data_IF_355161651999
#
_entry.id   IF_355161651999
#
_cell.length_a   1.000
_cell.length_b   1.000
_cell.length_c   1.000
_cell.angle_alpha   90.00
_cell.angle_beta   90.00
_cell.angle_gamma   90.00
#
_symmetry.space_group_name_H-M   'P 1'
#
loop_
_entity.id
_entity.type
_entity.pdbx_description
1 polymer ?
#
# COMPACT_ATOMS: atom_id res chain seq x y z
N UNK A 1 -29.79 0.31 7.57
CA UNK A 1 -29.17 -0.99 8.14
C UNK A 1 -27.67 -0.41 7.63
N UNK A 2 -26.65 -1.16 8.76
CA UNK A 2 -25.52 -0.76 9.14
C UNK A 2 -24.68 0.57 8.97
N UNK A 3 -25.29 1.38 9.48
CA UNK A 3 -24.76 3.12 9.92
C UNK A 3 -23.60 2.58 10.98
N UNK A 4 -23.68 1.90 11.91
CA UNK A 4 -22.52 1.93 12.22
C UNK A 4 -21.20 1.23 12.19
N UNK A 5 -21.35 -0.03 11.33
CA UNK A 5 -20.38 -0.52 10.51
C UNK A 5 -19.73 0.30 9.08
N UNK A 6 -20.80 0.91 8.96
CA UNK A 6 -20.01 2.14 8.04
C UNK A 6 -18.54 2.96 8.21
N UNK A 7 -19.87 3.56 9.66
CA UNK A 7 -18.88 4.91 10.45
C UNK A 7 -17.55 4.03 10.72
N UNK A 8 -17.48 2.36 11.27
CA UNK A 8 -16.18 1.95 12.23
C UNK A 8 -15.59 1.28 10.90
N UNK A 9 -16.27 0.96 9.60
CA UNK A 9 -15.13 0.84 8.16
C UNK A 9 -13.93 1.78 8.14
N UNK A 10 -15.08 3.12 7.93
CA UNK A 10 -13.94 4.14 7.39
C UNK A 10 -13.14 4.53 8.24
N UNK A 11 -13.24 4.74 9.76
CA UNK A 11 -12.35 4.48 10.71
C UNK A 11 -11.48 3.93 11.23
N UNK A 12 -11.46 2.78 10.68
CA UNK A 12 -10.61 1.43 10.42
C UNK A 12 -9.40 1.79 9.20
N UNK A 13 -10.24 2.01 8.15
CA UNK A 13 -9.73 2.24 6.98
C UNK A 13 -8.77 3.56 6.90
N UNK A 14 -9.31 4.81 7.41
CA UNK A 14 -8.30 5.33 7.63
C UNK A 14 -7.06 5.77 8.92
N UNK A 15 -7.80 4.92 9.76
CA UNK A 15 -5.95 4.85 10.81
C UNK A 15 -5.35 4.17 10.37
N UNK A 16 -5.53 3.05 9.10
CA UNK A 16 -4.58 1.77 8.78
C UNK A 16 -3.83 2.81 7.42
N UNK A 17 -4.57 3.63 6.81
CA UNK A 17 -3.75 4.93 6.79
C UNK A 17 -2.76 5.35 6.75
N UNK A 18 -3.57 6.01 8.19
CA UNK A 18 -2.07 6.78 8.93
C UNK A 18 -0.96 5.85 9.41
N UNK A 19 -1.14 4.56 9.67
CA UNK A 19 -0.32 3.16 9.86
C UNK A 19 0.50 3.32 8.06
N UNK A 20 0.62 3.30 7.62
CA UNK A 20 1.06 3.38 6.00
C UNK A 20 1.93 4.39 6.23
N UNK A 21 1.52 5.50 6.64
CA UNK A 21 2.09 6.60 6.46
C UNK A 21 3.17 7.24 7.44
N UNK A 22 2.32 6.71 8.75
CA UNK A 22 3.62 6.39 9.97
C UNK A 22 4.42 5.64 9.56
N UNK A 23 4.79 4.45 8.94
CA UNK A 23 5.64 3.75 9.12
C UNK A 23 6.58 4.22 8.19
N UNK A 24 5.92 4.79 6.95
CA UNK A 24 6.99 5.36 5.83
C UNK A 24 7.80 6.57 6.76
N UNK A 25 7.00 7.58 7.60
CA UNK A 25 7.59 8.60 7.92
C UNK A 25 8.93 7.88 8.95
N UNK A 26 8.44 7.50 10.11
CA UNK A 26 9.72 6.78 10.56
C UNK A 26 10.92 5.98 9.75
N UNK A 27 10.58 5.25 8.71
CA UNK A 27 11.74 5.24 7.83
C UNK A 27 11.76 5.99 7.38
N UNK A 28 11.91 7.44 6.98
CA UNK A 28 12.25 8.55 6.33
C UNK A 28 13.01 9.75 7.02
N UNK A 29 12.74 9.68 8.27
CA UNK A 29 13.19 10.06 9.56
C UNK A 29 14.72 9.42 10.08
N UNK A 30 14.53 8.00 9.88
CA UNK A 30 15.82 7.24 10.66
C UNK A 30 15.03 6.95 12.16
N UNK A 31 13.86 7.44 11.89
CA UNK A 31 13.35 7.15 13.83
C UNK A 31 13.26 5.71 13.86
N UNK A 32 13.45 5.02 13.40
CA UNK A 32 13.20 3.70 13.93
C UNK A 32 13.95 2.82 15.14
N UNK A 33 15.24 3.79 15.74
CA UNK A 33 15.48 3.22 16.68
C UNK A 33 15.48 4.78 18.19
N UNK A 34 13.97 5.45 17.98
CA UNK A 34 13.93 6.07 18.84
C UNK A 34 13.56 6.34 20.27
N UNK A 35 13.12 4.69 19.76
CA UNK A 35 12.93 3.77 21.01
C UNK A 35 13.85 2.80 22.06
N UNK A 36 15.29 2.56 21.08
CA UNK A 36 16.10 1.91 21.61
C UNK A 36 15.23 0.72 21.38
N UNK A 37 16.37 -0.43 21.47
CA UNK A 37 15.92 -2.20 21.54
C UNK A 37 14.66 -2.67 22.05
N UNK A 38 13.84 -1.45 22.75
CA UNK A 38 12.98 -1.95 24.13
C UNK A 38 11.65 -2.32 23.57
N UNK A 39 10.66 -3.36 23.17
CA UNK A 39 9.48 -3.22 22.68
C UNK A 39 8.34 -4.14 23.89
N UNK A 40 7.48 -4.00 23.95
CA UNK A 40 6.61 -2.75 23.31
C UNK A 40 6.86 -1.04 24.29
N UNK A 41 7.56 -1.24 25.11
CA UNK A 41 8.05 -0.13 25.84
C UNK A 41 9.03 0.90 24.74
N UNK A 42 9.39 2.28 25.33
CA UNK A 42 10.17 2.67 24.88
C UNK A 42 11.27 3.09 25.90
N UNK A 43 12.29 3.06 25.65
CA UNK A 43 13.76 2.97 26.53
C UNK A 43 13.44 2.62 28.09
N UNK A 44 12.56 1.43 27.98
CA UNK A 44 12.22 0.56 28.95
C UNK A 44 10.68 1.31 29.77
N UNK A 45 10.79 2.00 29.23
CA UNK A 45 9.48 2.83 29.92
C UNK A 45 8.37 2.83 29.19
N UNK A 46 6.79 2.97 30.04
CA UNK A 46 5.61 3.16 29.10
C UNK A 46 5.31 4.46 28.78
N UNK A 47 5.95 5.58 29.38
CA UNK A 47 5.70 6.79 28.95
C UNK A 47 7.22 7.26 29.19
N UNK A 48 8.17 7.65 28.30
CA UNK A 48 9.21 7.92 28.33
C UNK A 48 9.64 9.48 28.65
N UNK A 49 10.89 9.84 29.54
CA UNK A 49 10.88 10.99 30.57
C UNK A 49 11.36 11.85 29.39
N UNK A 50 12.43 11.49 28.27
CA UNK A 50 12.92 12.42 27.36
C UNK A 50 12.15 12.56 25.81
N UNK A 51 11.67 13.56 24.86
CA UNK A 51 10.79 13.14 24.10
C UNK A 51 11.76 13.95 22.95
N UNK A 52 12.53 13.29 22.16
CA UNK A 52 13.46 14.03 20.96
C UNK A 52 12.41 13.60 19.79
N UNK A 53 12.63 13.92 18.90
CA UNK A 53 11.64 13.99 17.50
C UNK A 53 11.31 12.45 16.88
N UNK A 54 12.59 12.11 16.67
CA UNK A 54 12.89 10.34 16.85
C UNK A 54 12.23 9.64 17.67
N UNK A 55 11.87 10.07 18.72
CA UNK A 55 11.21 9.29 19.96
C UNK A 55 9.92 9.33 19.59
N UNK A 56 9.23 10.76 19.67
CA UNK A 56 7.67 11.45 19.02
C UNK A 56 7.39 10.50 18.21
N UNK A 57 8.22 10.64 16.79
CA UNK A 57 7.68 9.96 15.41
C UNK A 57 7.09 8.11 16.30
N UNK A 58 8.28 7.47 16.47
CA UNK A 58 8.34 6.06 16.60
C UNK A 58 7.10 5.89 17.45
N UNK A 59 6.64 6.38 18.79
CA UNK A 59 5.51 6.39 19.91
C UNK A 59 4.27 6.72 18.90
N UNK A 60 4.43 7.44 18.55
CA UNK A 60 3.04 7.45 17.44
C UNK A 60 2.93 6.55 16.61
N UNK A 61 3.86 6.26 15.69
CA UNK A 61 3.20 5.13 15.00
C UNK A 61 2.71 3.84 15.48
N UNK A 62 3.85 3.47 16.65
CA UNK A 62 3.13 2.28 17.64
C UNK A 62 1.95 2.51 18.31
N UNK A 63 1.94 3.55 18.83
CA UNK A 63 0.41 3.90 19.46
C UNK A 63 -0.65 3.98 18.48
N UNK A 64 -0.37 4.62 17.00
CA UNK A 64 -1.66 4.41 16.04
C UNK A 64 -1.74 3.11 15.70
N UNK A 65 -0.25 1.91 15.42
CA UNK A 65 -0.74 0.78 14.76
C UNK A 65 -1.31 -0.19 16.29
N UNK A 66 -1.11 0.18 17.09
CA UNK A 66 -2.07 -0.40 18.39
C UNK A 66 -3.58 -0.15 18.21
N UNK A 67 -3.91 1.15 18.14
CA UNK A 67 -5.11 1.46 18.00
C UNK A 67 -5.81 1.16 16.89
N UNK A 68 -4.96 0.60 15.64
CA UNK A 68 -5.47 0.09 14.14
C UNK A 68 -5.77 -1.22 14.84
N UNK A 69 -5.01 -2.29 15.58
CA UNK A 69 -5.31 -3.10 15.89
C UNK A 69 -6.83 -3.27 16.65
N UNK A 70 -7.12 -2.89 17.33
CA UNK A 70 -8.32 -2.25 18.44
C UNK A 70 -9.46 -2.21 17.11
N UNK A 71 -9.50 -1.02 16.55
CA UNK A 71 -10.25 -0.89 15.76
C UNK A 71 -10.47 -1.87 14.26
N UNK A 72 -9.42 -2.42 13.88
CA UNK A 72 -9.23 -3.77 13.02
C UNK A 72 -10.23 -5.07 13.59
N UNK A 73 -9.98 -5.14 14.83
CA UNK A 73 -10.97 -6.49 16.12
C UNK A 73 -12.39 -6.32 15.69
N UNK A 74 -12.72 -4.45 16.05
CA UNK A 74 -13.79 -4.82 16.43
C UNK A 74 -14.40 -4.75 14.79
N UNK A 75 -13.99 -4.14 13.77
CA UNK A 75 -14.72 -4.40 12.45
C UNK A 75 -14.74 -5.47 11.97
N UNK A 76 -13.62 -6.20 12.00
CA UNK A 76 -14.03 -7.60 12.32
C UNK A 76 -15.07 -8.30 12.41
N UNK A 77 -14.87 -8.17 13.67
CA UNK A 77 -16.10 -8.88 14.54
C UNK A 77 -17.79 -8.42 13.76
N UNK A 78 -17.62 -6.84 13.95
CA UNK A 78 -18.70 -6.41 12.98
C UNK A 78 -19.21 -6.72 11.79
N UNK A 79 -18.19 -7.36 11.24
CA UNK A 79 -18.11 -7.56 9.65
C UNK A 79 -18.71 -8.96 9.25
N UNK A 80 -17.80 -9.50 10.34
CA UNK A 80 -18.15 -11.12 10.42
C UNK A 80 -19.75 -11.50 10.85
N UNK A 81 -20.11 -10.49 11.88
CA UNK A 81 -21.51 -10.97 12.26
C UNK A 81 -22.53 -10.31 11.29
N UNK A 82 -22.39 -9.24 10.66
CA UNK A 82 -23.15 -9.01 9.91
C UNK A 82 -23.32 -8.95 8.21
N UNK A 83 -22.11 -9.57 8.01
CA UNK A 83 -21.94 -9.76 6.21
C UNK A 83 -21.35 -11.17 6.09
N UNK A 84 -21.53 -11.98 6.96
CA UNK A 84 -21.01 -13.11 6.40
C UNK A 84 -21.53 -14.45 5.91
N UNK A 85 -22.73 -13.65 5.43
CA UNK A 85 -23.67 -13.92 3.72
C UNK A 85 -22.64 -13.60 2.86
N UNK A 86 -21.82 -12.88 2.85
CA UNK A 86 -20.76 -12.15 1.57
C UNK A 86 -19.63 -13.00 1.57
N UNK A 87 -19.49 -14.13 0.06
CA UNK A 87 -18.65 -15.25 0.20
C UNK A 87 -17.08 -14.54 0.63
N UNK A 88 -16.66 -13.70 0.03
CA UNK A 88 -15.53 -12.92 0.46
C UNK A 88 -15.12 -12.08 1.91
N UNK A 89 -15.94 -11.66 2.48
CA UNK A 89 -16.29 -11.60 4.02
C UNK A 89 -15.12 -11.61 5.35
N UNK A 90 -15.39 -13.34 5.10
CA UNK A 90 -14.54 -14.00 6.32
C UNK A 90 -13.29 -14.32 5.66
N UNK A 91 -12.31 -14.28 4.76
CA UNK A 91 -11.50 -14.48 3.89
C UNK A 91 -10.91 -13.07 4.02
N UNK A 92 -11.47 -11.84 3.71
CA UNK A 92 -10.63 -10.68 4.20
C UNK A 92 -10.60 -10.21 5.73
N UNK A 93 -11.25 -10.61 6.21
CA UNK A 93 -11.60 -10.48 7.87
C UNK A 93 -10.35 -11.45 8.21
N UNK A 94 -10.00 -12.58 7.96
CA UNK A 94 -8.96 -13.68 8.41
C UNK A 94 -7.89 -12.70 7.48
N UNK A 95 -7.87 -12.66 6.34
CA UNK A 95 -6.62 -11.94 5.91
C UNK A 95 -5.94 -10.72 7.00
N UNK A 96 -7.58 -9.94 6.92
CA UNK A 96 -6.55 -8.40 7.23
C UNK A 96 -5.70 -8.65 9.19
N UNK A 97 -6.38 -9.64 10.09
CA UNK A 97 -6.41 -9.93 11.24
C UNK A 97 -4.55 -10.62 11.20
N UNK A 98 -4.62 -11.73 10.14
CA UNK A 98 -3.48 -12.54 10.32
C UNK A 98 -2.15 -11.63 9.69
N UNK A 99 -2.27 -10.43 8.80
CA UNK A 99 -1.31 -10.12 8.17
C UNK A 99 -0.81 -8.63 9.44
N UNK A 100 -2.51 -8.39 10.16
CA UNK A 100 -1.58 -6.92 11.39
C UNK A 100 -0.63 -7.58 12.26
N UNK A 101 -1.08 -9.18 12.30
CA UNK A 101 -0.64 -9.49 13.71
C UNK A 101 1.44 -10.02 12.70
N UNK A 102 1.30 -10.91 11.92
CA UNK A 102 1.91 -10.98 11.29
C UNK A 102 3.27 -9.50 11.31
N UNK A 103 2.84 -8.49 10.27
CA UNK A 103 3.11 -7.16 10.41
C UNK A 103 3.92 -6.59 11.52
N UNK A 104 2.69 -6.80 12.44
CA UNK A 104 3.42 -6.22 13.70
C UNK A 104 4.51 -7.26 14.60
N UNK A 105 4.69 -8.63 14.42
CA UNK A 105 5.84 -9.44 14.85
C UNK A 105 6.80 -8.91 14.04
N UNK A 106 6.87 -8.68 12.98
CA UNK A 106 7.97 -8.08 11.76
C UNK A 106 8.81 -7.21 12.46
N UNK A 107 7.94 -6.33 13.02
CA UNK A 107 8.00 -4.97 13.26
C UNK A 107 8.69 -4.81 14.84
N UNK A 108 8.19 -5.52 15.61
CA UNK A 108 8.78 -5.73 17.17
C UNK A 108 10.24 -6.81 16.92
N UNK A 109 10.40 -7.76 15.93
CA UNK A 109 11.50 -8.36 16.07
C UNK A 109 12.85 -7.55 15.27
N UNK A 110 12.17 -6.84 14.47
CA UNK A 110 13.27 -5.42 13.69
C UNK A 110 13.86 -4.88 14.70
N UNK A 111 12.70 -4.08 15.85
CA UNK A 111 13.35 -3.29 16.73
C UNK A 111 14.31 -4.06 17.84
N UNK A 112 13.85 -5.10 18.56
CA UNK A 112 14.65 -5.98 19.10
C UNK A 112 15.66 -6.32 18.47
N UNK A 113 16.37 -6.41 17.71
CA UNK A 113 17.56 -6.76 17.06
C UNK A 113 16.99 -8.18 16.59
N UNK A 114 16.14 -8.96 16.67
CA UNK A 114 16.24 -10.06 16.26
C UNK A 114 16.34 -10.39 14.51
N UNK A 115 15.70 -9.37 13.92
CA UNK A 115 15.81 -9.44 12.33
C UNK A 115 16.25 -8.19 11.90
N UNK A 116 17.37 -7.86 11.32
CA UNK A 116 17.92 -6.83 10.51
C UNK A 116 17.98 -6.98 9.16
N UNK A 117 18.05 -5.81 8.69
CA UNK A 117 18.36 -5.51 7.00
C UNK A 117 17.40 -5.11 6.21
N UNK A 118 17.71 -4.54 5.40
CA UNK A 118 16.78 -3.87 4.31
C UNK A 118 15.34 -5.06 3.71
N UNK A 119 16.16 -5.94 3.49
CA UNK A 119 14.47 -7.27 3.09
C UNK A 119 13.90 -7.50 3.93
N UNK A 120 13.83 -7.41 5.07
CA UNK A 120 13.14 -7.24 6.91
C UNK A 120 12.48 -6.08 6.46
N UNK A 121 12.70 -4.41 5.99
CA UNK A 121 11.78 -3.64 6.29
C UNK A 121 11.18 -3.50 5.01
N UNK A 122 11.86 -3.95 4.20
CA UNK A 122 11.00 -4.18 2.53
C UNK A 122 9.71 -5.04 2.77
N UNK A 123 9.71 -6.19 3.14
CA UNK A 123 8.94 -7.43 3.71
C UNK A 123 7.79 -6.88 4.48
N UNK A 124 8.15 -6.41 5.60
CA UNK A 124 7.78 -5.09 6.28
C UNK A 124 6.39 -4.26 5.57
N UNK A 125 6.67 -3.20 5.15
CA UNK A 125 5.68 -2.40 4.30
C UNK A 125 4.93 -3.95 2.68
N UNK A 126 5.49 -4.56 2.88
CA UNK A 126 5.08 -5.24 1.45
C UNK A 126 3.84 -5.99 2.34
N UNK A 127 4.15 -6.66 3.23
CA UNK A 127 3.00 -7.61 4.16
C UNK A 127 1.97 -6.54 4.94
N UNK A 128 2.30 -4.89 5.48
CA UNK A 128 1.09 -4.04 5.72
C UNK A 128 0.49 -3.18 4.28
N UNK A 129 0.86 -3.78 3.06
CA UNK A 129 -0.16 -3.18 1.84
C UNK A 129 -1.25 -4.24 1.83
N UNK A 130 -0.66 -5.63 1.85
CA UNK A 130 -1.54 -6.50 2.16
C UNK A 130 -2.81 -6.44 3.05
N UNK A 131 -2.64 -6.06 3.98
CA UNK A 131 -3.25 -5.88 5.24
C UNK A 131 -4.47 -4.50 5.52
N UNK A 132 -3.62 -3.45 4.88
CA UNK A 132 -4.55 -2.10 3.83
C UNK A 132 -5.25 -3.05 3.34
N UNK A 133 -4.93 -3.73 2.22
CA UNK A 133 -5.71 -3.87 0.96
C UNK A 133 -6.89 -5.04 1.39
N UNK A 134 -7.00 -6.08 2.39
CA UNK A 134 -8.00 -6.62 2.92
C UNK A 134 -8.75 -5.69 4.01
N UNK A 135 -8.32 -4.73 4.41
CA UNK A 135 -9.24 -3.89 5.28
C UNK A 135 -10.34 -2.76 4.37
N UNK A 136 -9.33 -2.14 2.96
CA UNK A 136 -10.27 -1.70 2.10
C UNK A 136 -10.99 -2.45 1.56
N UNK A 137 -10.38 -3.05 0.83
CA UNK A 137 -11.81 -4.12 0.11
C UNK A 137 -12.50 -4.39 0.93
N UNK A 138 -12.77 -4.83 2.00
CA UNK A 138 -13.71 -5.10 3.21
C UNK A 138 -14.71 -4.03 3.70
N UNK A 139 -14.08 -2.28 3.25
CA UNK A 139 -15.05 -1.49 3.48
C UNK A 139 -15.45 -1.66 2.06
N UNK A 140 -14.95 -1.48 1.06
CA UNK A 140 -16.12 -1.43 0.01
C UNK A 140 -17.18 -2.24 0.18
N UNK A 141 -16.67 -3.36 0.26
CA UNK A 141 -17.77 -3.98 0.60
C UNK A 141 -19.13 -3.99 1.57
N UNK A 142 -18.72 -3.24 2.70
CA UNK A 142 -19.33 -2.61 3.29
C UNK A 142 -20.71 -1.65 2.66
N UNK A 143 -19.82 -0.64 1.80
CA UNK A 143 -20.60 0.26 1.24
C UNK A 143 -21.46 -0.51 -0.33
N UNK A 144 -21.38 -1.54 -0.41
CA UNK A 144 -21.77 -2.11 -1.67
C UNK A 144 -21.48 -1.27 -2.53
N UNK A 145 -20.38 -1.19 -2.99
CA UNK A 145 -19.70 -0.26 -3.68
C UNK A 145 -19.60 -1.03 -5.51
N UNK A 146 -20.30 -2.36 -5.15
CA UNK A 146 -20.23 -3.29 -6.30
C UNK A 146 -21.60 -2.82 -6.78
N UNK A 147 -22.62 -3.02 -5.53
CA UNK A 147 -24.19 -2.61 -6.53
C UNK A 147 -24.59 -1.90 -6.82
N UNK A 148 -23.95 -0.37 -6.44
CA UNK A 148 -24.21 1.01 -6.10
C UNK A 148 -23.90 1.32 -7.70
N UNK A 149 -22.96 0.80 -8.67
CA UNK A 149 -22.38 1.31 -9.59
C UNK A 149 -22.64 -0.01 -10.84
N UNK A 150 -23.91 -0.44 -10.96
CA UNK A 150 -24.83 -1.76 -11.72
C UNK A 150 -23.70 -2.42 -12.11
N UNK A 151 -23.15 -3.77 -11.01
CA UNK A 151 -22.18 -4.96 -11.58
C UNK A 151 -23.36 -6.16 -12.28
N UNK A 152 -24.35 -6.12 -12.28
CA UNK A 152 -25.64 -6.78 -12.51
C UNK A 152 -25.25 -7.27 -14.03
N UNK A 153 -24.80 -8.42 -14.46
CA UNK A 153 -24.56 -8.86 -15.91
C UNK A 153 -23.25 -8.31 -16.04
N UNK A 154 -22.51 -7.62 -15.40
CA UNK A 154 -20.62 -7.96 -15.62
C UNK A 154 -19.84 -8.96 -15.77
N UNK A 155 -19.71 -9.27 -17.44
CA UNK A 155 -19.08 -9.74 -17.65
C UNK A 155 -17.50 -9.70 -17.81
N UNK A 156 -16.63 -10.23 -16.95
CA UNK A 156 -15.12 -9.92 -17.46
C UNK A 156 -14.36 -10.76 -17.74
N UNK A 157 -13.93 -10.39 -19.08
CA UNK A 157 -13.42 -11.47 -20.37
C UNK A 157 -11.81 -11.60 -20.13
N UNK A 158 -11.34 -12.53 -20.35
CA UNK A 158 -10.14 -13.15 -20.26
C UNK A 158 -9.02 -12.38 -20.23
N UNK A 159 -8.84 -11.70 -21.13
CA UNK A 159 -8.20 -10.70 -21.87
C UNK A 159 -8.09 -9.01 -19.91
N UNK A 160 -9.01 -8.71 -19.42
CA UNK A 160 -9.03 -7.66 -18.32
C UNK A 160 -8.44 -8.55 -17.53
N UNK A 161 -8.68 -9.41 -17.36
CA UNK A 161 -8.52 -10.85 -15.70
C UNK A 161 -7.13 -10.84 -16.09
N UNK A 162 -6.48 -11.41 -17.00
CA UNK A 162 -5.00 -11.17 -17.21
C UNK A 162 -4.50 -10.11 -17.05
N UNK A 163 -4.42 -8.68 -17.52
CA UNK A 163 -4.44 -7.40 -17.07
C UNK A 163 -3.99 -7.38 -15.67
N UNK A 164 -5.33 -7.66 -14.86
CA UNK A 164 -5.42 -7.59 -13.82
C UNK A 164 -4.35 -8.20 -12.82
N UNK A 165 -4.36 -9.47 -13.16
CA UNK A 165 -3.50 -10.67 -12.33
C UNK A 165 -2.23 -10.13 -12.53
N UNK A 166 -1.94 -10.02 -14.04
CA UNK A 166 -0.56 -9.96 -14.40
C UNK A 166 -0.17 -8.20 -13.85
N UNK A 167 -0.78 -7.02 -13.74
CA UNK A 167 -0.19 -6.02 -12.79
C UNK A 167 -0.17 -6.14 -11.56
N UNK A 168 -1.26 -6.93 -11.22
CA UNK A 168 -0.87 -6.88 -9.14
C UNK A 168 0.19 -7.90 -8.87
N UNK A 169 0.86 -8.62 -9.64
CA UNK A 169 1.90 -9.49 -9.53
C UNK A 169 2.93 -8.50 -9.77
N UNK A 170 3.22 -8.13 -10.67
CA UNK A 170 4.16 -6.69 -11.33
C UNK A 170 4.90 -6.08 -9.91
N UNK A 171 3.21 -5.02 -9.66
CA UNK A 171 3.16 -4.20 -9.05
C UNK A 171 3.98 -4.42 -7.63
N UNK A 172 3.68 -5.41 -7.35
CA UNK A 172 4.00 -5.93 -6.39
C UNK A 172 6.03 -6.08 -6.40
N UNK A 173 6.61 -6.57 -7.28
CA UNK A 173 7.79 -6.39 -7.66
C UNK A 173 8.21 -5.04 -7.71
N UNK A 174 7.58 -3.91 -8.46
CA UNK A 174 7.75 -2.42 -8.49
C UNK A 174 7.65 -1.77 -7.14
N UNK A 175 7.09 -2.66 -6.37
CA UNK A 175 6.85 -2.10 -5.08
C UNK A 175 8.00 -2.16 -4.40
N UNK A 176 8.40 -3.65 -4.22
CA UNK A 176 9.60 -4.30 -3.53
C UNK A 176 11.08 -3.51 -4.56
N UNK A 177 11.36 -3.26 -5.34
CA UNK A 177 12.37 -2.68 -6.20
C UNK A 177 12.48 -0.58 -5.52
N UNK A 178 11.30 -0.44 -5.03
CA UNK A 178 10.94 0.86 -4.56
C UNK A 178 11.60 1.05 -3.08
N UNK A 179 11.17 0.00 -2.39
CA UNK A 179 11.90 -0.40 -1.06
C UNK A 179 12.81 -0.40 -0.87
N UNK A 180 13.85 -1.26 -1.74
CA UNK A 180 15.18 -1.50 -1.54
C UNK A 180 15.94 -0.14 -2.39
N UNK A 181 15.50 0.16 -3.43
CA UNK A 181 16.09 1.96 -3.50
C UNK A 181 16.19 2.91 -1.70
N UNK A 182 14.90 2.53 -1.09
CA UNK A 182 15.00 3.59 -0.08
C UNK A 182 16.16 2.74 0.87
N UNK A 183 15.92 1.61 1.09
CA UNK A 183 16.93 1.31 2.20
C UNK A 183 17.82 0.68 1.81
N UNK A 184 18.86 0.81 0.74
CA UNK A 184 19.95 0.75 0.08
C UNK A 184 20.21 2.25 0.48
N UNK A 185 19.74 3.67 0.65
CA UNK A 185 20.45 4.46 0.94
C UNK A 185 20.33 5.17 -0.67
N UNK A 186 19.62 4.54 -1.89
CA UNK A 186 20.07 4.68 -3.35
C UNK A 186 18.99 6.04 -3.61
N UNK A 187 18.17 6.41 -2.56
CA UNK A 187 17.19 7.32 -3.02
C UNK A 187 17.84 9.06 -3.31
N UNK A 188 18.54 9.12 -3.79
CA UNK A 188 19.45 9.88 -4.14
C UNK A 188 20.71 9.69 -4.82
N UNK A 189 21.15 8.77 -5.36
CA UNK A 189 22.12 8.20 -6.01
C UNK A 189 22.15 9.02 -7.38
N UNK A 190 20.93 9.08 -7.76
CA UNK A 190 20.58 9.66 -9.21
C UNK A 190 20.38 11.58 -9.30
N UNK A 191 21.39 12.21 -9.36
CA UNK A 191 20.55 13.82 -9.44
C UNK A 191 19.74 14.18 -10.26
N UNK A 192 19.49 13.38 -11.59
CA UNK A 192 18.42 13.41 -12.22
C UNK A 192 17.22 12.91 -13.15
N UNK A 193 16.38 13.84 -13.55
CA UNK A 193 15.60 12.43 -13.58
C UNK A 193 14.79 12.98 -15.45
N UNK A 194 14.45 11.94 -16.08
CA UNK A 194 14.62 10.67 -16.42
C UNK A 194 16.30 10.12 -16.43
N UNK A 195 16.74 10.53 -16.43
CA UNK A 195 18.36 10.08 -16.96
C UNK A 195 18.93 10.20 -14.96
N UNK A 196 20.57 9.51 -15.34
CA UNK A 196 20.74 9.31 -13.74
C UNK A 196 21.33 10.36 -13.74
N UNK A 197 22.46 11.28 -14.59
CA UNK A 197 23.44 12.14 -14.49
C UNK A 197 23.50 13.11 -15.83
N UNK A 198 23.71 14.33 -15.88
CA UNK A 198 23.55 15.12 -16.97
C UNK A 198 24.39 14.72 -18.53
N UNK A 199 24.94 13.54 -18.17
CA UNK A 199 26.00 13.27 -19.11
C UNK A 199 25.96 11.58 -19.01
N UNK A 200 25.13 10.60 -18.48
CA UNK A 200 25.12 9.51 -18.16
C UNK A 200 23.96 8.85 -17.94
N UNK A 201 23.71 7.85 -19.27
CA UNK A 201 22.70 7.16 -19.20
C UNK A 201 22.30 5.95 -18.71
N UNK A 202 23.00 5.17 -18.08
CA UNK A 202 23.86 4.08 -17.79
C UNK A 202 24.00 4.58 -16.19
N UNK A 203 23.84 3.22 -15.70
CA UNK A 203 24.37 3.54 -13.77
C UNK A 203 26.09 3.01 -14.14
N UNK A 204 26.87 3.46 -12.87
CA UNK A 204 27.84 3.38 -13.10
C UNK A 204 28.19 2.59 -11.42
N UNK A 205 27.42 2.70 -10.73
CA UNK A 205 27.86 2.08 -9.61
C UNK A 205 26.21 1.37 -9.26
N UNK A 206 26.11 0.45 -8.03
CA UNK A 206 25.25 -0.61 -7.37
C UNK A 206 24.04 0.61 -7.41
N UNK A 207 24.12 1.86 -6.21
CA UNK A 207 22.68 2.62 -6.20
C UNK A 207 22.51 3.29 -6.84
N UNK A 208 23.54 3.94 -8.23
CA UNK A 208 22.95 4.05 -9.09
C UNK A 208 21.60 3.32 -10.20
N UNK A 209 22.41 2.48 -10.19
CA UNK A 209 21.43 0.96 -10.82
C UNK A 209 20.25 0.09 -10.06
N UNK A 210 20.22 0.50 -8.72
CA UNK A 210 19.29 0.42 -7.92
C UNK A 210 17.82 1.02 -8.07
N UNK A 211 18.57 2.00 -8.05
CA UNK A 211 17.66 3.80 -8.66
C UNK A 211 17.10 3.37 -9.92
N UNK A 212 17.98 3.26 -10.94
CA UNK A 212 17.32 3.58 -12.40
C UNK A 212 16.78 1.78 -12.94
N UNK A 213 16.66 0.70 -11.85
CA UNK A 213 16.16 -0.54 -11.90
C UNK A 213 15.15 0.20 -11.92
N UNK A 214 14.32 0.48 -10.51
CA UNK A 214 13.12 0.82 -10.51
C UNK A 214 12.69 2.12 -11.29
N UNK A 215 13.26 2.71 -12.02
CA UNK A 215 12.67 3.69 -12.72
C UNK A 215 12.28 2.65 -13.95
N UNK A 216 13.42 1.88 -14.71
CA UNK A 216 12.86 0.87 -15.60
C UNK A 216 11.54 -0.12 -15.54
N UNK A 217 11.37 -0.47 -14.39
CA UNK A 217 10.52 -1.21 -14.03
C UNK A 217 8.75 -0.57 -13.77
N UNK A 218 8.85 0.94 -13.12
CA UNK A 218 7.93 1.46 -13.11
C UNK A 218 7.73 1.97 -14.95
N UNK A 219 8.52 2.73 -15.80
CA UNK A 219 8.14 2.36 -16.84
C UNK A 219 7.51 1.74 -17.99
N UNK A 220 7.62 0.12 -17.49
CA UNK A 220 7.03 -0.92 -18.08
C UNK A 220 5.96 -1.13 -17.53
N UNK A 221 5.50 -0.37 -16.24
CA UNK A 221 4.31 -0.85 -15.19
C UNK A 221 2.98 0.57 -15.98
N UNK A 222 3.74 1.32 -16.67
CA UNK A 222 3.35 2.59 -17.30
C UNK A 222 2.71 2.38 -18.28
N UNK A 223 3.03 1.95 -19.15
CA UNK A 223 3.10 1.21 -20.52
C UNK A 223 2.01 0.21 -20.47
N UNK A 224 2.20 -1.15 -19.30
CA UNK A 224 0.83 -1.79 -19.18
C UNK A 224 -0.21 -0.97 -18.65
N UNK A 225 -0.01 -0.57 -17.68
CA UNK A 225 -1.37 0.17 -17.12
C UNK A 225 -2.32 0.88 -18.51
N UNK A 226 -1.12 1.84 -19.13
CA UNK A 226 -1.98 2.44 -20.51
C UNK A 226 -2.73 1.36 -21.11
N UNK A 227 -2.34 0.42 -21.68
CA UNK A 227 -2.79 -0.66 -22.80
C UNK A 227 -3.82 -1.45 -22.11
N UNK A 228 -3.57 -1.47 -20.66
CA UNK A 228 -4.93 -1.95 -19.73
C UNK A 228 -6.19 -0.59 -20.11
N UNK A 229 -5.98 0.11 -19.77
CA UNK A 229 -7.07 1.37 -19.72
C UNK A 229 -7.46 1.49 -20.83
N UNK A 230 -6.73 1.76 -22.23
CA UNK A 230 -7.35 1.35 -23.76
C UNK A 230 -8.16 0.18 -23.94
N UNK A 231 -7.77 -0.97 -23.27
CA UNK A 231 -8.55 -2.23 -23.08
C UNK A 231 -9.88 -1.65 -22.50
N UNK A 232 -10.08 -1.18 -21.31
CA UNK A 232 -11.49 -1.14 -20.64
C UNK A 232 -11.92 0.12 -21.49
N UNK A 233 -11.81 1.59 -21.44
CA UNK A 233 -11.87 2.35 -22.42
C UNK A 233 -13.08 1.56 -23.48
N UNK A 234 -12.27 0.58 -24.75
CA UNK A 234 -12.63 0.13 -25.26
C UNK A 234 -14.09 -0.80 -24.92
N UNK A 235 -13.83 -1.51 -24.08
CA UNK A 235 -14.76 -2.65 -23.89
C UNK A 235 -15.62 -2.97 -22.45
N UNK A 236 -14.96 -1.73 -21.54
CA UNK A 236 -15.86 -1.85 -20.20
C UNK A 236 -16.28 0.41 -20.12
N UNK A 237 -16.76 0.32 -21.08
CA UNK A 237 -17.42 1.73 -21.07
C UNK A 237 -18.21 2.30 -20.28
N UNK A 238 -19.21 1.04 -20.64
CA UNK A 238 -20.64 0.93 -19.51
C UNK A 238 -20.86 1.33 -18.33
N UNK A 239 -19.86 0.08 -17.99
CA UNK A 239 -19.34 -0.39 -16.65
C UNK A 239 -18.87 0.64 -15.79
N UNK A 240 -19.46 1.73 -14.87
CA UNK A 240 -18.99 2.63 -14.03
C UNK A 240 -18.16 2.15 -13.67
N UNK A 241 -18.11 1.21 -12.54
CA UNK A 241 -17.26 0.93 -11.51
C UNK A 241 -15.44 -0.05 -12.07
N UNK A 242 -15.54 -0.41 -13.22
CA UNK A 242 -14.66 -0.82 -14.12
C UNK A 242 -13.64 0.54 -14.46
N UNK A 243 -14.56 1.06 -15.46
CA UNK A 243 -14.18 2.35 -16.23
C UNK A 243 -13.52 3.62 -15.16
N UNK A 244 -14.02 4.14 -13.95
CA UNK A 244 -13.71 5.18 -13.49
C UNK A 244 -12.67 4.52 -12.72
N UNK A 245 -12.37 3.36 -11.62
CA UNK A 245 -11.67 2.91 -11.09
C UNK A 245 -10.20 2.48 -11.63
N UNK A 246 -10.09 2.23 -13.55
CA UNK A 246 -8.94 2.57 -14.14
C UNK A 246 -8.57 3.88 -14.21
N UNK A 247 -9.54 4.12 -14.97
CA UNK A 247 -9.15 6.01 -14.68
C UNK A 247 -8.33 6.32 -13.62
N UNK A 248 -8.93 6.37 -12.26
CA UNK A 248 -8.62 6.59 -10.66
C UNK A 248 -6.95 5.86 -10.55
N UNK A 249 -7.16 4.53 -10.74
CA UNK A 249 -5.75 4.22 -10.65
C UNK A 249 -4.34 4.89 -11.97
N UNK A 250 -4.68 5.02 -13.18
CA UNK A 250 -3.91 5.54 -13.73
C UNK A 250 -3.45 6.99 -13.31
N UNK A 251 -4.80 7.49 -12.75
CA UNK A 251 -4.22 9.03 -12.32
C UNK A 251 -3.01 9.15 -11.03
N UNK A 252 -3.67 7.92 -10.20
CA UNK A 252 -2.58 8.10 -8.73
C UNK A 252 -1.23 7.51 -9.60
N UNK A 253 -1.13 6.92 -10.30
CA UNK A 253 0.09 6.25 -11.22
C UNK A 253 1.16 7.33 -11.49
N UNK A 254 0.24 7.89 -12.39
CA UNK A 254 0.70 9.55 -13.12
C UNK A 254 1.23 10.29 -11.56
N UNK A 255 0.20 10.39 -10.51
CA UNK A 255 0.93 10.99 -9.50
C UNK A 255 2.08 10.56 -8.39
N UNK A 256 2.15 9.37 -8.72
CA UNK A 256 2.66 8.75 -8.05
C UNK A 256 4.91 8.34 -8.92
N UNK A 257 4.34 9.01 -10.44
CA UNK A 257 5.86 8.98 -11.32
C UNK A 257 6.15 10.35 -10.63
N UNK A 258 5.27 11.48 -10.81
CA UNK A 258 5.24 12.76 -10.34
C UNK A 258 5.66 13.35 -9.22
N UNK A 259 5.74 12.24 -8.15
CA UNK A 259 6.32 12.63 -6.97
C UNK A 259 7.78 11.91 -6.74
N UNK A 260 7.64 10.16 -7.43
CA UNK A 260 8.90 9.76 -7.34
C UNK A 260 9.90 10.75 -8.29
N UNK A 261 9.76 11.23 -8.89
CA UNK A 261 10.39 12.63 -9.90
C UNK A 261 10.80 13.84 -8.87
N UNK A 262 9.90 14.11 -8.03
CA UNK A 262 9.72 15.34 -7.23
C UNK A 262 10.61 14.90 -6.44
N UNK A 263 10.58 13.97 -5.98
CA UNK A 263 11.69 13.19 -4.74
C UNK A 263 13.58 13.69 -4.32
N UNK A 264 13.50 13.23 -5.66
CA UNK A 264 14.82 13.60 -6.40
C UNK A 264 15.37 15.25 -6.19
N UNK A 265 13.97 16.00 -7.33
CA UNK A 265 14.16 17.63 -7.22
C UNK A 265 14.22 18.25 -5.92
N UNK A 266 14.04 17.11 -5.09
CA UNK A 266 13.55 18.35 -3.52
C UNK A 266 14.61 17.78 -2.31
N UNK A 267 15.24 17.09 -3.05
CA UNK A 267 16.40 16.24 -2.56
C UNK A 267 15.63 15.39 -1.34
N UNK A 268 14.59 14.92 -1.30
CA UNK A 268 13.96 14.06 -0.64
C UNK A 268 13.21 14.13 0.24
N UNK A 269 12.45 15.65 0.12
CA UNK A 269 11.19 15.86 0.96
C UNK A 269 10.18 15.23 1.30
N UNK A 270 10.30 15.10 2.56
CA UNK A 270 9.32 14.44 3.36
C UNK A 270 8.17 13.93 3.40
N UNK A 271 7.35 15.36 2.80
CA UNK A 271 6.05 15.54 2.57
C UNK A 271 5.88 14.57 1.02
N UNK A 272 6.59 14.90 0.03
CA UNK A 272 6.77 14.38 -1.33
C UNK A 272 6.50 12.99 -1.33
N UNK A 273 7.64 12.66 -0.27
CA UNK A 273 8.18 11.15 -0.09
C UNK A 273 7.00 10.44 0.42
N UNK A 274 6.06 11.18 1.42
CA UNK A 274 5.26 10.21 1.95
C UNK A 274 3.82 10.25 1.18
N UNK A 275 3.45 11.19 0.32
CA UNK A 275 2.68 11.17 -1.22
C UNK A 275 2.80 10.46 -1.60
N UNK A 276 4.15 9.55 -2.25
CA UNK A 276 4.74 8.59 -2.70
C UNK A 276 4.16 7.35 -2.21
N UNK A 277 4.52 7.61 -0.91
CA UNK A 277 3.89 6.08 -0.10
C UNK A 277 2.45 6.11 -0.07
N UNK A 278 1.82 7.15 0.00
CA UNK A 278 0.25 6.91 -0.34
C UNK A 278 -0.35 6.66 -1.52
N UNK A 279 0.19 7.19 -2.34
CA UNK A 279 -0.53 6.98 -3.79
C UNK A 279 -0.16 5.36 -4.39
N UNK A 280 0.68 4.78 -4.31
CA UNK A 280 1.28 3.28 -3.48
C UNK A 280 0.02 2.49 -3.13
N UNK A 281 0.17 2.90 -2.29
CA UNK A 281 -0.72 2.44 -0.86
C UNK A 281 -2.45 2.44 -2.03
N UNK A 282 -2.90 3.30 -2.23
CA UNK A 282 -4.20 3.35 -2.98
C UNK A 282 -4.44 2.66 -4.20
N UNK A 283 -3.29 2.58 -5.36
CA UNK A 283 -2.82 1.64 -6.54
C UNK A 283 -3.32 0.14 -6.31
N UNK A 284 -2.46 0.08 -5.26
CA UNK A 284 -2.66 -1.69 -4.88
C UNK A 284 -4.11 -1.88 -3.68
N UNK A 285 -4.39 -1.29 -2.83
CA UNK A 285 -5.75 -1.25 -2.47
C UNK A 285 -6.82 -1.10 -3.92
N UNK A 286 -6.95 -0.24 -4.66
CA UNK A 286 -7.76 -0.59 -5.72
C UNK A 286 -7.75 -2.06 -6.85
N UNK A 287 -6.33 -2.00 -6.69
CA UNK A 287 -6.22 -3.57 -7.73
C UNK A 287 -6.55 -4.51 -7.20
N UNK A 288 -6.70 -4.82 -5.57
CA UNK A 288 -6.82 -5.92 -4.88
C UNK A 288 -8.76 -5.95 -4.92
N UNK A 289 -9.28 -4.72 -5.35
CA UNK A 289 -10.73 -4.80 -5.22
C UNK A 289 -10.39 -5.18 -6.63
N UNK A 290 -9.82 -5.72 -7.62
CA UNK A 290 -10.13 -5.62 -9.08
C UNK A 290 -10.08 -7.40 -9.04
N UNK A 291 -9.57 -7.86 -8.44
CA UNK A 291 -8.75 -8.92 -8.17
C UNK A 291 -10.02 -9.67 -7.45
N UNK A 292 -11.12 -9.09 -6.46
CA UNK A 292 -12.10 -9.74 -5.77
C UNK A 292 -13.20 -9.45 -6.99
N UNK A 293 -13.31 -8.90 -7.76
CA UNK A 293 -14.43 -8.61 -8.63
C UNK A 293 -14.56 -9.62 -9.84
N UNK A 294 -13.42 -9.90 -10.05
CA UNK A 294 -12.49 -10.78 -11.43
C UNK A 294 -12.55 -12.49 -10.74
N UNK A 295 -12.79 -12.93 -9.46
CA UNK A 295 -12.72 -14.02 -8.66
C UNK A 295 -14.23 -14.24 -8.52
N UNK A 296 -15.06 -13.58 -8.91
CA UNK A 296 -16.82 -13.71 -8.66
C UNK A 296 -17.00 -15.17 -9.99
N UNK A 297 -17.87 -15.47 -10.02
CA UNK A 297 -18.07 -16.42 -11.02
C UNK A 297 -18.94 -15.44 -11.98
N UNK A 298 -18.87 -15.69 -13.66
CA UNK A 298 -19.36 -14.87 -13.90
C UNK A 298 -20.75 -15.15 -13.72
N UNK A 299 -21.59 -14.25 -13.74
CA UNK A 299 -23.12 -14.57 -13.98
C UNK A 299 -23.76 -14.70 -15.29
N UNK A 300 -23.66 -15.91 -15.23
CA UNK A 300 -24.89 -16.82 -16.23
C UNK A 300 -26.48 -15.93 -16.07
N UNK A 301 -26.92 -15.48 -17.37
CA UNK A 301 -28.00 -14.98 -16.76
C UNK A 301 -28.96 -16.46 -16.41
#
# INVERSE_FOLDING_TARGET
MYKKLKIVAVITTLIMVFVQIGGALVTKTGSAEGCGDSWPLCHGQLIPTDWPLDTIIEIAHRGVSGIAIIFLIIFGVMAWKQLSHIRETKFLVCVSLSFILIQSLIGAAAVVGLWHGEFVLAAHFGISLICFAAVFVLTLLVFHVDLKYDTKGLIIHKGLRRHTIGIIIYIYFVIYSGALVRHADASLACTKWPHCMPNQILPTNFYQAVQMGHRFLVLILFIWMVIALIHVLKHYSNYRVIKNGWIIMMTLLVLQIITGALTIFTYANIFIALFHALFITLIFGILCYYILLISRPDYEP
#
